data_IF_299916522439
#
_entry.id   IF_299916522439
#
_cell.length_a   1.000
_cell.length_b   1.000
_cell.length_c   1.000
_cell.angle_alpha   90.00
_cell.angle_beta   90.00
_cell.angle_gamma   90.00
#
_symmetry.space_group_name_H-M   'P 1'
#
loop_
_entity.id
_entity.type
_entity.pdbx_description
1 polymer ?
#
# COMPACT_ATOMS: atom_id res chain seq x y z
N UNK A 1 4.10 21.14 -8.44
CA UNK A 1 5.40 20.29 -8.22
C UNK A 1 6.14 19.96 -9.63
N UNK A 2 7.20 19.93 -9.76
CA UNK A 2 7.47 19.39 -11.63
C UNK A 2 7.82 18.08 -11.42
N UNK A 3 7.48 17.39 -11.85
CA UNK A 3 8.07 15.53 -12.26
C UNK A 3 9.09 15.09 -13.09
N UNK A 4 10.23 15.95 -12.29
CA UNK A 4 11.92 15.79 -13.21
C UNK A 4 12.25 14.17 -12.53
N UNK A 5 12.72 13.58 -13.21
CA UNK A 5 13.84 12.81 -13.12
C UNK A 5 14.94 12.92 -12.69
N UNK A 6 15.08 11.56 -12.08
CA UNK A 6 17.10 11.96 -10.73
C UNK A 6 17.93 12.52 -11.82
N UNK A 7 17.75 11.70 -13.09
CA UNK A 7 18.76 12.62 -14.32
C UNK A 7 18.69 13.83 -14.42
N UNK A 8 17.95 14.75 -14.07
CA UNK A 8 18.43 16.06 -14.10
C UNK A 8 19.27 16.63 -13.60
N UNK A 9 19.90 15.70 -12.23
CA UNK A 9 20.80 16.19 -11.57
C UNK A 9 22.27 15.90 -12.00
N UNK A 10 22.22 15.18 -13.51
CA UNK A 10 23.50 14.87 -13.91
C UNK A 10 23.40 15.43 -15.31
N UNK A 11 22.50 16.45 -15.44
CA UNK A 11 22.64 17.34 -16.94
C UNK A 11 23.29 18.51 -16.49
N UNK A 12 24.63 18.75 -17.48
CA UNK A 12 25.80 19.93 -17.37
C UNK A 12 25.23 21.62 -17.29
N UNK A 13 23.66 21.36 -18.30
CA UNK A 13 23.20 22.69 -17.71
C UNK A 13 23.00 23.21 -16.60
N UNK A 14 22.08 22.03 -16.16
CA UNK A 14 21.18 22.50 -14.62
C UNK A 14 22.31 22.32 -13.89
N UNK A 15 23.23 21.90 -13.52
CA UNK A 15 24.12 21.73 -12.84
C UNK A 15 25.31 23.06 -12.76
N UNK A 16 25.63 23.32 -14.15
CA UNK A 16 26.03 24.61 -14.16
C UNK A 16 25.16 25.99 -13.46
N UNK A 17 23.58 25.63 -13.90
CA UNK A 17 22.57 26.80 -13.13
C UNK A 17 22.98 26.50 -11.15
N UNK A 18 23.06 25.46 -11.23
CA UNK A 18 23.39 25.04 -9.53
C UNK A 18 24.50 25.23 -8.73
N UNK A 19 25.37 25.03 -9.80
CA UNK A 19 26.68 26.07 -9.13
C UNK A 19 27.00 27.56 -8.94
N UNK A 20 26.00 28.30 -9.78
CA UNK A 20 26.17 29.78 -9.86
C UNK A 20 24.96 29.76 -8.33
N UNK A 21 23.95 29.09 -8.42
CA UNK A 21 22.95 29.65 -6.90
C UNK A 21 23.59 28.73 -5.75
N UNK A 22 23.99 27.99 -5.80
CA UNK A 22 24.67 27.27 -4.64
C UNK A 22 26.11 26.46 -4.64
N UNK A 23 27.44 27.64 -4.97
CA UNK A 23 28.45 27.29 -5.66
C UNK A 23 29.57 25.97 -4.13
N UNK A 24 28.94 26.35 -3.15
CA UNK A 24 28.80 25.49 -1.46
C UNK A 24 28.69 24.49 -1.43
N UNK A 25 27.35 23.48 -2.16
CA UNK A 25 26.61 22.27 -2.30
C UNK A 25 27.30 21.36 -3.40
N UNK A 26 28.03 20.58 -2.45
CA UNK A 26 28.48 19.11 -4.01
C UNK A 26 26.97 18.62 -3.45
N UNK A 27 26.60 18.49 -5.40
CA UNK A 27 25.47 17.91 -5.45
C UNK A 27 25.62 16.60 -5.98
N UNK A 28 24.94 15.22 -4.72
CA UNK A 28 25.13 14.02 -5.04
C UNK A 28 24.86 13.29 -6.53
N UNK A 29 25.29 12.58 -7.20
CA UNK A 29 24.99 11.91 -8.63
C UNK A 29 23.83 11.52 -7.97
N UNK A 30 23.07 10.87 -9.20
CA UNK A 30 21.64 9.92 -9.02
C UNK A 30 22.06 8.66 -8.78
N UNK A 31 22.80 7.67 -8.62
CA UNK A 31 23.21 6.91 -8.01
C UNK A 31 23.76 6.97 -6.33
N UNK A 32 23.95 8.05 -5.85
CA UNK A 32 24.33 8.50 -4.55
C UNK A 32 23.02 8.77 -4.03
N UNK A 33 22.06 9.25 -4.77
CA UNK A 33 20.24 9.68 -4.37
C UNK A 33 19.67 8.23 -4.28
N UNK A 34 20.29 7.20 -5.05
CA UNK A 34 19.36 5.77 -4.99
C UNK A 34 19.61 5.30 -3.50
N UNK A 35 21.18 5.40 -3.76
CA UNK A 35 21.89 4.66 -2.24
C UNK A 35 21.58 5.14 -1.10
N UNK A 36 20.91 6.94 -1.18
CA UNK A 36 20.35 7.28 0.04
C UNK A 36 19.08 6.69 0.55
N UNK A 37 17.98 6.86 -0.64
CA UNK A 37 16.70 6.10 -0.66
C UNK A 37 16.50 4.85 -0.16
N UNK A 38 17.73 4.38 -0.54
CA UNK A 38 17.68 2.61 -0.13
C UNK A 38 18.32 2.26 1.76
N UNK A 39 19.16 3.37 1.72
CA UNK A 39 19.84 2.88 2.98
C UNK A 39 18.11 3.80 4.43
N UNK A 40 17.79 4.78 3.51
CA UNK A 40 16.65 5.25 4.12
C UNK A 40 15.46 4.30 4.46
N UNK A 41 15.00 3.45 3.17
CA UNK A 41 14.12 2.28 3.27
C UNK A 41 14.38 1.24 4.10
N UNK A 42 15.63 0.83 4.41
CA UNK A 42 15.89 -0.48 5.22
C UNK A 42 16.28 0.30 6.93
N UNK A 43 16.68 1.46 6.67
CA UNK A 43 16.44 1.94 8.07
C UNK A 43 15.51 2.05 8.95
N UNK A 44 14.11 3.36 8.04
CA UNK A 44 12.86 2.73 7.92
C UNK A 44 12.37 1.69 8.55
N UNK A 45 12.40 0.56 7.57
CA UNK A 45 12.32 -0.96 7.85
C UNK A 45 12.61 -1.09 9.63
N UNK A 46 13.25 -1.39 9.50
CA UNK A 46 14.56 -1.88 10.85
C UNK A 46 13.63 -0.92 11.73
N UNK A 47 13.26 0.27 12.03
CA UNK A 47 12.73 0.83 12.76
C UNK A 47 11.48 0.16 13.35
N UNK A 48 10.57 0.53 11.86
CA UNK A 48 8.69 -0.03 11.76
C UNK A 48 9.35 -1.70 12.54
N UNK A 49 10.03 -2.47 12.49
CA UNK A 49 10.50 -3.94 13.10
C UNK A 49 10.70 -3.71 14.47
N UNK A 50 11.43 -2.96 14.89
CA UNK A 50 11.87 -2.55 16.46
C UNK A 50 10.11 -1.82 16.79
N UNK A 51 9.69 -1.33 16.70
CA UNK A 51 8.20 -0.90 16.83
C UNK A 51 7.54 -1.77 17.07
N UNK A 52 7.11 -2.96 16.38
CA UNK A 52 6.39 -4.00 16.51
C UNK A 52 6.54 -5.27 17.29
N UNK A 53 8.09 -5.31 17.55
CA UNK A 53 8.49 -6.06 18.24
C UNK A 53 8.16 -5.29 19.95
N UNK A 54 8.37 -4.33 19.85
CA UNK A 54 8.28 -3.76 21.42
C UNK A 54 6.55 -3.25 21.71
N UNK A 55 5.55 -3.57 20.50
CA UNK A 55 4.25 -3.34 20.83
C UNK A 55 3.81 -4.59 21.75
N UNK A 56 2.50 -4.47 22.23
CA UNK A 56 2.30 -5.56 23.95
C UNK A 56 1.47 -6.63 22.33
N UNK A 57 2.60 -8.01 22.41
CA UNK A 57 1.35 -8.59 21.18
C UNK A 57 -0.03 -8.67 21.51
N UNK A 58 -0.89 -8.51 22.23
CA UNK A 58 -2.34 -8.21 22.47
C UNK A 58 -2.68 -7.29 21.70
N UNK A 59 -1.89 -6.19 21.44
CA UNK A 59 -2.37 -4.83 20.45
C UNK A 59 -3.36 -4.85 19.09
N UNK A 60 -4.51 -5.01 19.36
CA UNK A 60 -5.10 -4.73 18.09
C UNK A 60 -4.63 -3.96 17.06
N UNK A 61 -4.36 -4.70 16.00
CA UNK A 61 -3.37 -3.56 14.50
C UNK A 61 -4.76 -4.22 13.39
N UNK A 62 -5.32 -3.13 12.91
CA UNK A 62 -5.85 -3.51 11.30
C UNK A 62 -5.08 -3.31 10.27
N UNK A 63 -4.74 -3.64 9.78
CA UNK A 63 -4.55 -4.05 8.04
C UNK A 63 -4.84 -3.36 6.92
N UNK A 64 -4.54 -2.22 6.56
CA UNK A 64 -5.35 -1.26 5.01
C UNK A 64 -4.35 -1.77 4.19
N UNK A 65 -4.97 -2.53 3.03
CA UNK A 65 -4.55 -3.05 2.08
C UNK A 65 -4.85 -1.96 0.91
N UNK A 66 -3.76 -1.69 0.19
CA UNK A 66 -4.16 -0.90 -1.38
C UNK A 66 -3.37 -1.81 -2.49
N UNK A 67 -4.23 -1.60 -3.26
CA UNK A 67 -3.43 -2.11 -4.55
C UNK A 67 -3.80 -1.20 -6.12
N UNK A 68 -2.89 -0.83 -6.83
CA UNK A 68 -3.38 -0.27 -7.67
C UNK A 68 -1.92 -0.79 -9.09
N UNK A 69 -2.54 -0.84 -10.14
CA UNK A 69 -1.27 -1.23 -12.09
C UNK A 69 -1.47 0.61 -11.97
N UNK A 70 0.15 0.29 -12.60
CA UNK A 70 0.54 1.74 -13.34
C UNK A 70 -0.57 1.94 -14.59
N UNK A 71 -0.70 3.09 -15.19
CA UNK A 71 -1.21 3.22 -16.26
C UNK A 71 -1.04 2.43 -17.38
N UNK A 72 0.25 2.35 -17.66
CA UNK A 72 0.40 1.31 -18.81
C UNK A 72 0.47 -0.11 -18.43
N UNK A 73 0.08 -0.64 -17.75
CA UNK A 73 -0.06 -2.14 -16.86
C UNK A 73 1.24 -2.54 -16.88
N UNK A 74 1.94 -1.99 -16.74
CA UNK A 74 3.50 -3.04 -16.34
C UNK A 74 3.36 -3.25 -14.98
N UNK A 75 3.18 -2.38 -14.26
CA UNK A 75 3.31 -2.48 -12.88
C UNK A 75 2.52 -2.64 -11.83
N UNK A 76 2.40 -3.55 -10.92
CA UNK A 76 1.03 -4.03 -10.17
C UNK A 76 1.90 -3.50 -8.44
N UNK A 77 1.16 -2.48 -7.87
CA UNK A 77 1.98 -2.37 -6.39
C UNK A 77 0.74 -3.06 -4.80
N UNK A 78 1.26 -3.55 -3.99
CA UNK A 78 0.33 -3.47 -3.07
C UNK A 78 1.13 -3.17 -1.87
N UNK A 79 0.35 -2.00 -0.63
CA UNK A 79 0.57 -1.48 0.07
C UNK A 79 -0.30 -1.62 1.25
N UNK A 80 0.66 -1.68 2.27
CA UNK A 80 0.45 -2.42 4.24
C UNK A 80 0.44 -1.60 4.83
N UNK A 81 -0.53 -0.31 5.62
CA UNK A 81 -0.87 -0.09 5.86
C UNK A 81 -1.32 -0.35 7.51
N UNK A 82 -0.61 -0.27 8.69
CA UNK A 82 -1.09 -0.62 10.08
C UNK A 82 -1.99 0.46 10.75
N UNK A 83 -2.68 0.52 11.26
CA UNK A 83 -3.27 1.29 11.87
C UNK A 83 -3.52 0.37 13.38
N UNK A 84 -3.48 1.46 14.80
CA UNK A 84 -3.69 0.87 16.15
C UNK A 84 -3.92 2.12 16.78
N UNK A 85 -4.32 1.84 18.01
CA UNK A 85 -4.61 2.74 19.19
C UNK A 85 -3.52 2.66 20.00
N UNK A 86 -2.47 3.50 20.38
CA UNK A 86 -1.85 4.01 21.21
C UNK A 86 -2.40 3.93 22.48
N UNK A 87 -2.47 2.81 23.35
CA UNK A 87 -2.55 2.70 24.87
C UNK A 87 -2.57 3.94 25.91
N UNK A 88 -1.25 4.14 25.71
CA UNK A 88 -0.60 5.27 27.23
C UNK A 88 -1.03 6.55 26.23
N UNK A 89 -1.54 7.03 25.14
CA UNK A 89 -1.94 8.23 24.95
C UNK A 89 -3.47 8.68 24.29
N UNK A 90 -3.81 7.37 23.95
CA UNK A 90 -5.23 7.13 23.30
C UNK A 90 -5.03 7.98 21.80
N UNK A 91 -3.80 7.75 21.26
CA UNK A 91 -4.01 8.22 19.71
C UNK A 91 -4.44 7.44 19.11
N UNK A 92 -4.79 7.53 17.71
CA UNK A 92 -4.22 6.63 16.64
C UNK A 92 -3.08 6.60 16.06
N UNK A 93 -2.44 5.51 15.86
CA UNK A 93 -0.88 5.58 14.84
C UNK A 93 -1.28 5.28 13.80
N UNK A 94 -0.98 5.11 12.54
CA UNK A 94 -0.80 4.57 11.57
C UNK A 94 0.74 4.58 10.81
N UNK A 95 1.08 3.94 10.27
CA UNK A 95 2.38 3.49 9.35
C UNK A 95 2.26 2.76 8.24
N UNK A 96 2.55 3.23 7.27
CA UNK A 96 3.07 2.10 6.34
C UNK A 96 3.97 0.98 6.18
N UNK A 97 3.94 -0.40 6.45
CA UNK A 97 4.72 -1.38 6.75
C UNK A 97 5.50 -1.94 5.66
N UNK A 98 4.95 -2.11 4.45
CA UNK A 98 4.90 -2.81 2.92
C UNK A 98 4.75 -1.70 1.79
N UNK A 99 5.42 -2.08 1.11
CA UNK A 99 5.70 -1.41 -0.31
C UNK A 99 5.82 -2.16 -1.23
N UNK A 100 4.84 -2.92 -1.85
CA UNK A 100 5.82 -4.41 -2.68
C UNK A 100 5.42 -4.06 -4.29
N UNK A 101 6.18 -4.71 -5.02
CA UNK A 101 5.91 -4.77 -6.37
C UNK A 101 5.30 -6.16 -6.60
N UNK A 102 3.89 -6.73 -7.23
CA UNK A 102 3.50 -7.66 -6.89
C UNK A 102 3.32 -8.42 -8.82
N UNK A 103 4.37 -9.26 -8.50
CA UNK A 103 4.50 -9.96 -9.81
C UNK A 103 3.53 -10.71 -10.66
N UNK A 104 3.61 -10.70 -11.44
CA UNK A 104 2.42 -11.09 -12.86
C UNK A 104 1.21 -10.83 -12.74
N UNK A 105 0.06 -11.37 -13.04
CA UNK A 105 -1.23 -11.14 -13.29
C UNK A 105 -1.53 -11.13 -11.65
N UNK A 106 -2.67 -10.42 -11.62
CA UNK A 106 -3.62 -9.57 -9.96
C UNK A 106 -4.61 -10.88 -9.76
N UNK A 107 -4.01 -12.41 -10.08
CA UNK A 107 -4.37 -13.52 -9.60
C UNK A 107 -4.67 -13.34 -7.54
N UNK A 108 -5.59 -13.80 -7.16
CA UNK A 108 -5.88 -13.78 -5.56
C UNK A 108 -4.60 -14.14 -5.00
N UNK A 109 -4.03 -15.55 -5.80
CA UNK A 109 -2.95 -16.14 -4.74
C UNK A 109 -1.72 -15.20 -5.15
N UNK A 110 -1.33 -14.70 -6.41
CA UNK A 110 -0.03 -13.71 -6.21
C UNK A 110 -0.32 -12.77 -5.36
N UNK A 111 -1.39 -12.43 -5.01
CA UNK A 111 -1.98 -11.06 -4.16
C UNK A 111 -1.34 -11.96 -2.94
N UNK A 112 -1.83 -13.24 -2.09
CA UNK A 112 -1.61 -13.98 -1.12
C UNK A 112 -0.71 -14.19 -0.62
N UNK A 113 0.23 -14.37 -1.69
CA UNK A 113 1.54 -14.54 -1.91
C UNK A 113 2.80 -13.03 -1.24
N UNK A 114 2.36 -12.52 -2.44
CA UNK A 114 2.75 -11.19 -2.05
C UNK A 114 2.33 -10.31 -0.30
N UNK A 115 1.47 -10.78 0.31
CA UNK A 115 1.11 -10.25 1.47
C UNK A 115 1.80 -10.90 2.45
N UNK A 116 1.44 -12.54 2.17
CA UNK A 116 2.39 -12.94 3.28
C UNK A 116 3.48 -13.04 3.38
N UNK A 117 4.33 -13.09 2.43
CA UNK A 117 5.94 -13.24 2.42
C UNK A 117 6.14 -12.05 2.59
N UNK A 118 5.60 -10.54 2.56
CA UNK A 118 5.81 -9.25 3.07
C UNK A 118 5.80 -9.07 4.57
N UNK A 119 4.70 -9.75 5.10
CA UNK A 119 4.39 -10.04 6.41
C UNK A 119 5.45 -10.99 7.16
N UNK A 120 5.56 -12.47 6.42
CA UNK A 120 6.35 -13.35 6.91
C UNK A 120 7.92 -12.74 7.17
N UNK A 121 8.46 -11.74 6.28
CA UNK A 121 9.82 -11.42 6.29
C UNK A 121 9.97 -10.12 7.16
N UNK A 122 9.04 -10.10 7.88
CA UNK A 122 9.30 -8.77 8.72
C UNK A 122 8.56 -9.42 10.29
N UNK A 123 8.36 -10.88 10.70
CA UNK A 123 7.88 -11.45 11.57
C UNK A 123 6.27 -10.71 11.87
N UNK A 124 5.36 -10.56 11.33
CA UNK A 124 4.19 -9.29 11.47
C UNK A 124 3.13 -10.52 11.43
N UNK A 125 3.42 -11.51 10.95
CA UNK A 125 1.86 -12.26 10.93
C UNK A 125 1.16 -12.12 11.73
N UNK A 126 1.36 -12.52 12.88
CA UNK A 126 0.64 -12.37 14.16
C UNK A 126 0.18 -10.61 14.64
N UNK A 127 0.76 -9.90 14.12
CA UNK A 127 0.05 -8.25 14.41
C UNK A 127 -0.96 -8.20 13.44
N UNK A 128 -2.46 -9.12 13.24
CA UNK A 128 -3.34 -8.73 12.86
C UNK A 128 -4.84 -9.13 13.81
N UNK A 129 -5.32 -7.80 13.73
CA UNK A 129 -6.81 -7.97 14.37
C UNK A 129 -7.93 -8.00 13.40
N UNK A 130 -7.89 -6.48 12.29
CA UNK A 130 -8.63 -6.79 11.49
C UNK A 130 -7.74 -6.02 10.22
N UNK A 131 -8.61 -6.74 8.70
CA UNK A 131 -8.21 -5.90 7.27
C UNK A 131 -8.71 -5.45 6.82
N UNK A 132 -8.57 -4.37 6.07
CA UNK A 132 -9.19 -3.46 5.28
C UNK A 132 -8.92 -2.82 3.87
N UNK A 133 -9.68 -3.30 2.70
CA UNK A 133 -9.27 -3.27 1.13
C UNK A 133 -10.76 -3.07 0.40
N UNK A 134 -10.21 -2.65 -0.71
CA UNK A 134 -11.25 -2.60 -1.82
C UNK A 134 -12.57 -4.01 -1.60
N UNK A 135 -13.84 -3.26 -1.78
CA UNK A 135 -14.57 -4.31 -2.69
C UNK A 135 -14.30 -5.13 -3.91
N UNK A 136 -13.04 -5.27 -4.59
CA UNK A 136 -13.01 -5.88 -5.56
C UNK A 136 -12.57 -7.61 -4.97
N UNK A 137 -13.06 -8.43 -6.54
CA UNK A 137 -12.86 -9.90 -6.69
C UNK A 137 -11.71 -10.30 -6.05
N UNK A 138 -10.74 -9.94 -6.85
CA UNK A 138 -9.55 -10.19 -6.52
C UNK A 138 -8.89 -9.83 -4.88
N UNK A 139 -9.39 -8.83 -4.19
CA UNK A 139 -9.56 -8.44 -2.43
C UNK A 139 -10.18 -10.05 -1.95
N UNK A 140 -11.27 -10.21 -2.60
CA UNK A 140 -12.05 -11.49 -2.07
C UNK A 140 -11.15 -12.69 -2.13
N UNK A 141 -11.33 -13.26 -3.00
CA UNK A 141 -10.15 -14.17 -3.50
C UNK A 141 -8.89 -14.32 -2.45
N UNK A 142 -7.86 -13.15 -2.78
CA UNK A 142 -6.87 -12.95 -1.67
C UNK A 142 -6.98 -13.54 -0.34
N UNK A 143 -8.06 -12.76 0.31
CA UNK A 143 -8.91 -12.37 2.07
C UNK A 143 -9.38 -14.33 2.34
N UNK A 144 -10.04 -14.73 0.74
CA UNK A 144 -10.29 -16.47 1.36
C UNK A 144 -8.71 -16.83 1.36
N UNK A 145 -7.70 -16.88 1.08
CA UNK A 145 -6.69 -17.42 0.88
C UNK A 145 -5.99 -17.26 2.17
N UNK A 146 -5.79 -15.92 2.78
CA UNK A 146 -5.06 -15.71 3.94
C UNK A 146 -5.80 -16.39 5.07
N UNK A 147 -7.09 -16.19 4.95
CA UNK A 147 -7.46 -17.02 5.69
C UNK A 147 -7.32 -18.56 6.40
N UNK A 148 -7.16 -19.24 5.05
CA UNK A 148 -6.79 -20.18 5.37
C UNK A 148 -5.39 -20.44 6.20
N UNK A 149 -4.34 -19.38 5.63
CA UNK A 149 -2.87 -19.27 5.93
C UNK A 149 -2.68 -19.40 7.73
N UNK A 150 -3.77 -18.05 7.96
CA UNK A 150 -4.16 -17.68 9.40
C UNK A 150 -4.52 -18.90 9.95
N UNK A 151 -5.49 -19.68 9.80
CA UNK A 151 -5.94 -21.11 10.12
C UNK A 151 -4.70 -21.91 10.66
N UNK A 152 -3.97 -22.16 9.53
CA UNK A 152 -2.70 -22.85 9.36
C UNK A 152 -1.64 -22.65 10.57
N UNK A 153 -1.49 -21.25 11.05
CA UNK A 153 -0.47 -21.10 12.16
C UNK A 153 -1.11 -21.23 13.41
N UNK A 154 -2.72 -21.55 13.24
CA UNK A 154 -3.61 -21.46 14.74
C UNK A 154 -4.07 -20.08 15.27
N UNK A 155 -4.08 -19.63 14.37
CA UNK A 155 -5.05 -18.08 14.50
C UNK A 155 -6.27 -18.16 13.67
N UNK A 156 -7.52 -17.93 15.28
CA UNK A 156 -9.18 -17.70 14.97
C UNK A 156 -9.27 -16.72 13.93
N UNK A 157 -9.02 -16.05 12.84
CA UNK A 157 -8.76 -15.42 11.96
C UNK A 157 -10.09 -15.62 10.88
N UNK A 158 -10.90 -14.81 10.64
CA UNK A 158 -12.46 -15.31 9.72
C UNK A 158 -12.56 -14.21 8.60
N UNK A 159 -12.94 -14.08 7.64
CA UNK A 159 -13.00 -13.06 6.50
C UNK A 159 -14.08 -12.22 6.59
N UNK A 160 -15.41 -13.29 7.48
CA UNK A 160 -16.99 -12.23 7.63
C UNK A 160 -16.63 -11.56 8.75
N UNK A 161 -16.02 -11.89 9.79
CA UNK A 161 -15.83 -11.16 11.41
C UNK A 161 -14.28 -10.22 11.13
N UNK A 162 -13.18 -10.15 10.58
CA UNK A 162 -12.15 -9.78 10.55
C UNK A 162 -11.56 -8.60 9.00
N UNK A 163 -12.59 -8.93 7.98
CA UNK A 163 -12.57 -8.51 6.83
C UNK A 163 -13.25 -7.12 6.66
N UNK A 164 -13.28 -6.18 5.99
CA UNK A 164 -14.04 -4.74 6.65
C UNK A 164 -14.09 -3.84 4.82
N UNK A 165 -15.11 -3.56 4.08
CA UNK A 165 -14.55 -3.10 2.84
C UNK A 165 -14.33 -1.47 3.03
N UNK A 166 -13.51 -1.19 2.44
CA UNK A 166 -13.66 0.22 2.30
C UNK A 166 -14.86 0.89 2.34
N UNK A 167 -15.19 2.01 2.93
CA UNK A 167 -16.31 2.36 2.91
C UNK A 167 -16.08 3.44 1.47
N UNK A 168 -15.26 4.10 1.50
CA UNK A 168 -14.88 5.09 0.28
C UNK A 168 -14.80 4.21 -1.22
N UNK A 169 -14.25 3.13 -1.28
CA UNK A 169 -14.61 2.27 -2.41
C UNK A 169 -16.49 1.90 -2.67
N UNK A 170 -16.80 1.41 -1.87
CA UNK A 170 -18.12 1.35 -1.50
C UNK A 170 -19.32 2.49 -2.50
N UNK A 171 -18.47 3.82 -2.11
CA UNK A 171 -19.39 4.91 -1.77
C UNK A 171 -19.24 5.15 -3.76
N UNK A 172 -17.60 5.51 -3.69
CA UNK A 172 -17.32 5.85 -5.15
C UNK A 172 -18.43 4.74 -6.36
N UNK A 173 -18.75 3.27 -6.00
CA UNK A 173 -19.25 2.23 -6.57
C UNK A 173 -20.46 2.71 -6.87
N UNK A 174 -21.39 3.36 -5.91
CA UNK A 174 -22.52 3.43 -5.75
C UNK A 174 -23.05 4.42 -6.27
N UNK A 175 -22.05 5.96 -6.32
CA UNK A 175 -22.17 6.87 -7.38
C UNK A 175 -22.05 6.63 -8.85
N UNK A 176 -20.94 5.86 -9.36
CA UNK A 176 -20.91 5.37 -10.42
C UNK A 176 -22.24 4.92 -10.98
N UNK A 177 -22.73 3.43 -10.57
CA UNK A 177 -23.67 2.64 -10.75
C UNK A 177 -24.95 3.58 -10.95
N UNK A 178 -25.35 4.77 -9.48
CA UNK A 178 -26.12 5.69 -10.08
C UNK A 178 -26.21 6.74 -11.18
N UNK A 179 -25.14 7.18 -11.65
CA UNK A 179 -25.12 7.64 -12.80
C UNK A 179 -25.25 7.16 -14.37
N UNK A 180 -24.48 5.99 -14.15
CA UNK A 180 -24.66 4.82 -15.22
C UNK A 180 -26.22 4.70 -15.31
N UNK A 181 -27.27 4.43 -14.53
CA UNK A 181 -28.09 4.54 -14.28
C UNK A 181 -29.11 5.35 -14.72
N UNK A 182 -29.07 6.85 -14.43
CA UNK A 182 -29.01 8.20 -15.07
C UNK A 182 -29.17 8.00 -16.37
N UNK A 183 -27.75 8.11 -17.24
CA UNK A 183 -27.12 8.03 -18.26
C UNK A 183 -28.08 6.93 -19.39
N UNK A 184 -28.50 5.43 -19.11
CA UNK A 184 -29.26 4.81 -19.52
C UNK A 184 -30.52 5.51 -19.49
N UNK A 185 -31.46 5.82 -18.70
CA UNK A 185 -32.41 6.75 -18.87
C UNK A 185 -32.67 7.83 -19.99
N UNK A 186 -31.34 8.50 -19.90
CA UNK A 186 -31.36 9.78 -20.94
C UNK A 186 -31.02 9.14 -22.37
N UNK A 187 -30.52 8.00 -22.41
CA UNK A 187 -30.07 7.07 -23.79
C UNK A 187 -31.60 7.15 -24.64
N UNK A 188 -32.55 6.22 -23.77
CA UNK A 188 -33.15 5.24 -24.07
C UNK A 188 -34.85 6.63 -24.53
N UNK A 189 -34.99 7.14 -24.04
CA UNK A 189 -35.85 8.39 -23.99
C UNK A 189 -35.38 9.47 -25.39
N UNK A 190 -34.28 9.09 -26.28
CA UNK A 190 -34.30 9.87 -27.74
C UNK A 190 -33.63 8.79 -28.82
N UNK A 191 -35.30 8.08 -29.25
CA UNK A 191 -35.16 7.54 -30.59
C UNK A 191 -36.56 8.15 -30.90
N UNK A 192 -36.04 9.20 -31.35
CA UNK A 192 -37.54 9.97 -32.15
C UNK A 192 -36.72 9.73 -34.23
#
# INVERSE_FOLDING_TARGET
MAHLPLTLFEDGKFQAVLEILAPQFEWPRCKTFARMAENLYYTCKASILKLFLWLPKMTPVTHAIDMWTTKDQRHSYMTIVFHWIDKAQFQSKTRLVAFELIDGVHLGKALTSCFWDAMEERALLHHVSTMKGKNASNNHAMITQLQHKYQDIGMTWTYHEHFHFCAFHVLCRLVKDFLNSMSQLTNEDYIF
#
